data_IF_563333070131
#
_entry.id   IF_563333070131
#
_cell.length_a   1.000
_cell.length_b   1.000
_cell.length_c   1.000
_cell.angle_alpha   90.00
_cell.angle_beta   90.00
_cell.angle_gamma   90.00
#
_symmetry.space_group_name_H-M   'P 1'
#
loop_
_entity.id
_entity.type
_entity.pdbx_description
1 polymer ?
#
# COMPACT_ATOMS: atom_id res chain seq x y z
N UNK A 1 -5.09 -6.68 16.32
CA UNK A 1 -5.41 -6.83 14.90
C UNK A 1 -5.84 -7.69 14.18
N UNK A 2 -5.20 -9.25 14.53
CA UNK A 2 -5.26 -10.23 13.89
C UNK A 2 -6.76 -10.67 14.86
N UNK A 3 -7.09 -10.26 16.19
CA UNK A 3 -8.72 -10.52 16.75
C UNK A 3 -9.67 -10.05 16.07
N UNK A 4 -9.62 -9.16 14.95
CA UNK A 4 -10.38 -8.23 14.67
C UNK A 4 -10.58 -8.40 13.15
N UNK A 5 -9.45 -9.54 12.32
CA UNK A 5 -9.78 -10.29 11.44
C UNK A 5 -10.00 -11.19 11.09
N UNK A 6 -10.63 -11.99 11.43
CA UNK A 6 -11.07 -13.64 11.45
C UNK A 6 -10.56 -14.06 10.01
N UNK A 7 -9.86 -15.14 9.53
CA UNK A 7 -9.50 -16.04 8.39
C UNK A 7 -8.55 -14.95 7.98
N UNK A 8 -7.80 -13.74 8.80
CA UNK A 8 -6.48 -13.15 7.78
C UNK A 8 -5.34 -13.55 8.82
N UNK A 9 -4.29 -13.80 8.43
CA UNK A 9 -2.69 -13.90 8.87
C UNK A 9 -2.36 -12.69 8.26
N UNK A 10 -0.94 -12.41 8.74
CA UNK A 10 -0.04 -11.37 8.13
C UNK A 10 1.48 -11.85 8.14
N UNK A 11 2.13 -11.40 8.07
CA UNK A 11 4.03 -11.20 7.26
C UNK A 11 4.11 -9.89 7.54
N UNK A 12 5.82 -9.72 8.01
CA UNK A 12 6.07 -8.37 8.47
C UNK A 12 6.66 -8.37 9.76
N UNK A 13 7.61 -7.71 10.22
CA UNK A 13 8.05 -7.47 11.59
C UNK A 13 8.54 -5.58 11.68
N UNK A 14 8.30 -5.72 13.12
CA UNK A 14 8.93 -4.20 13.29
C UNK A 14 10.22 -3.65 12.81
N UNK A 15 10.52 -2.46 12.23
CA UNK A 15 11.66 -1.96 11.77
C UNK A 15 12.41 -1.75 12.37
N UNK A 16 12.31 -1.19 13.87
CA UNK A 16 13.27 -0.83 15.27
C UNK A 16 14.13 -1.79 15.55
N UNK A 17 13.16 -3.42 15.15
CA UNK A 17 14.71 -4.83 16.06
C UNK A 17 14.33 -6.35 15.05
N UNK A 18 13.74 -5.82 14.44
CA UNK A 18 13.24 -6.71 13.30
C UNK A 18 12.10 -7.92 14.38
N UNK A 19 11.54 -7.49 15.14
CA UNK A 19 10.71 -8.47 15.76
C UNK A 19 9.28 -7.55 15.82
N UNK A 20 9.10 -6.96 16.96
CA UNK A 20 7.91 -6.63 17.67
C UNK A 20 7.52 -4.72 17.78
N UNK A 21 8.78 -4.00 17.56
CA UNK A 21 9.32 -2.79 17.88
C UNK A 21 9.01 -1.91 16.66
N UNK A 22 8.42 -0.34 16.33
CA UNK A 22 8.26 0.19 15.59
C UNK A 22 7.03 0.04 14.87
N UNK A 23 6.89 0.76 13.64
CA UNK A 23 5.97 0.15 12.42
C UNK A 23 6.24 -0.93 11.72
N UNK A 24 5.42 -1.73 11.23
CA UNK A 24 5.64 -2.78 10.52
C UNK A 24 5.04 -2.69 9.30
N UNK A 25 5.79 -2.92 7.91
CA UNK A 25 5.15 -2.88 6.59
C UNK A 25 4.57 -4.23 5.92
N UNK A 26 3.19 -5.02 7.44
CA UNK A 26 2.75 -5.35 7.39
C UNK A 26 1.75 -5.92 6.25
N UNK A 27 2.01 -7.51 5.90
CA UNK A 27 1.25 -7.73 4.35
C UNK A 27 -0.12 -8.73 5.59
N UNK A 28 -1.38 -8.05 5.52
CA UNK A 28 -2.45 -9.41 5.86
C UNK A 28 -3.25 -9.76 4.39
N UNK A 29 -3.07 -11.63 4.49
CA UNK A 29 -3.78 -12.12 3.89
C UNK A 29 -4.97 -12.93 3.94
N UNK A 30 -5.74 -13.57 3.35
CA UNK A 30 -6.60 -14.27 3.66
C UNK A 30 -6.13 -16.02 3.35
N UNK A 31 -6.09 -16.56 4.71
CA UNK A 31 -5.45 -17.85 4.53
C UNK A 31 -6.33 -18.99 4.28
N UNK A 32 -7.44 -18.55 3.36
CA UNK A 32 -8.33 -19.92 3.03
C UNK A 32 -8.24 -19.50 1.56
N UNK A 33 -7.28 -18.83 0.96
CA UNK A 33 -7.17 -18.49 -0.07
C UNK A 33 -5.81 -18.54 -0.66
N UNK A 34 -5.13 -17.97 0.08
CA UNK A 34 -3.39 -18.09 -0.25
C UNK A 34 -2.72 -19.01 0.95
N UNK A 35 -1.74 -19.70 0.34
CA UNK A 35 -0.82 -20.17 1.06
C UNK A 35 0.58 -19.39 1.07
N UNK A 36 1.50 -18.95 1.95
CA UNK A 36 2.93 -18.07 1.83
C UNK A 36 3.79 -19.38 2.03
N UNK A 37 4.32 -19.75 0.63
CA UNK A 37 5.60 -20.82 0.57
C UNK A 37 7.10 -20.09 1.10
N UNK A 38 7.24 -18.96 0.98
CA UNK A 38 8.60 -17.84 1.38
C UNK A 38 8.35 -16.82 2.00
N UNK A 39 9.05 -16.10 3.02
CA UNK A 39 8.99 -14.78 3.13
C UNK A 39 9.81 -14.27 4.05
N UNK A 40 10.35 -13.18 4.12
CA UNK A 40 11.27 -11.96 4.68
C UNK A 40 11.02 -10.57 4.89
N UNK A 41 11.95 -9.73 5.29
CA UNK A 41 11.95 -8.69 6.01
C UNK A 41 13.45 -8.09 5.33
N UNK A 42 13.45 -6.90 5.06
CA UNK A 42 14.87 -6.66 4.58
C UNK A 42 14.66 -4.59 4.62
N UNK A 43 15.50 -4.17 5.66
CA UNK A 43 16.09 -2.69 5.76
C UNK A 43 16.15 -2.20 4.61
N UNK A 44 15.46 -1.01 4.54
CA UNK A 44 16.27 -0.11 3.26
C UNK A 44 17.19 1.03 3.59
N UNK A 45 18.35 0.34 3.56
CA UNK A 45 19.40 0.75 3.78
C UNK A 45 20.43 -0.23 3.16
N UNK A 46 22.00 0.38 3.49
CA UNK A 46 23.10 -0.42 3.10
C UNK A 46 23.35 -1.46 3.82
N UNK A 47 22.65 -1.84 4.55
CA UNK A 47 22.81 -3.37 5.55
C UNK A 47 21.28 -3.70 5.44
N UNK A 48 20.73 -4.78 4.76
CA UNK A 48 19.43 -4.46 4.55
C UNK A 48 19.38 -5.99 5.26
N UNK A 49 19.94 -6.43 5.66
CA UNK A 49 19.37 -7.75 6.77
C UNK A 49 20.03 -7.50 7.96
N UNK A 50 20.04 -6.49 8.93
CA UNK A 50 19.88 -5.79 9.77
C UNK A 50 19.51 -4.55 10.04
N UNK A 51 18.90 -4.62 11.46
CA UNK A 51 17.95 -3.34 11.88
C UNK A 51 18.60 -1.99 11.26
N UNK A 52 18.43 -1.66 10.56
CA UNK A 52 19.05 -0.17 10.28
C UNK A 52 18.36 1.06 9.61
N UNK A 53 19.36 2.77 9.87
CA UNK A 53 18.71 3.41 8.54
C UNK A 53 19.88 3.82 7.81
N UNK A 54 19.22 3.84 6.46
CA UNK A 54 19.90 3.87 5.36
C UNK A 54 20.23 5.12 5.10
N UNK A 55 21.50 5.43 4.56
CA UNK A 55 21.95 6.54 3.58
C UNK A 55 21.37 7.83 4.81
N UNK A 56 20.61 8.72 4.19
CA UNK A 56 20.47 10.44 5.00
C UNK A 56 18.66 9.97 5.53
N UNK A 57 18.06 8.49 5.66
CA UNK A 57 16.80 8.54 6.48
C UNK A 57 17.34 8.93 7.93
N UNK A 58 15.83 9.14 8.43
CA UNK A 58 16.06 9.83 9.81
C UNK A 58 15.25 8.89 10.76
N UNK A 59 14.55 7.67 10.49
CA UNK A 59 14.17 6.00 10.80
C UNK A 59 14.46 5.14 10.31
N UNK A 60 14.78 4.19 10.50
CA UNK A 60 14.55 2.67 10.15
C UNK A 60 13.61 2.85 9.26
N UNK A 61 14.03 1.76 7.79
CA UNK A 61 12.50 1.71 6.78
C UNK A 61 12.79 0.22 6.87
N UNK A 62 11.86 -0.53 6.33
CA UNK A 62 11.75 -1.79 6.44
C UNK A 62 10.84 -2.10 4.71
N UNK A 63 11.31 -2.83 4.18
CA UNK A 63 10.30 -4.31 3.23
C UNK A 63 10.13 -4.92 3.40
N UNK A 64 8.69 -5.76 3.69
CA UNK A 64 8.29 -7.10 4.11
C UNK A 64 8.11 -7.48 2.78
N UNK A 65 8.15 -9.18 2.64
CA UNK A 65 7.61 -9.85 1.38
C UNK A 65 7.36 -11.01 1.66
N UNK A 66 6.74 -11.47 0.75
CA UNK A 66 6.22 -12.99 0.65
C UNK A 66 6.03 -13.70 -0.65
N UNK A 67 6.60 -14.59 -0.95
CA UNK A 67 6.35 -15.41 -2.28
C UNK A 67 4.63 -16.69 -1.61
N UNK A 68 3.84 -15.93 -2.45
CA UNK A 68 2.53 -16.31 -2.27
C UNK A 68 1.98 -17.34 -3.39
N UNK A 69 0.88 -18.58 -3.03
CA UNK A 69 0.42 -18.79 -3.66
C UNK A 69 -1.32 -19.51 -3.78
N UNK A 70 -1.98 -18.81 -4.80
CA UNK A 70 -3.20 -19.21 -4.84
C UNK A 70 -3.69 -20.47 -4.60
N UNK A 71 -4.76 -20.72 -3.67
CA UNK A 71 -4.99 -22.75 -3.31
C UNK A 71 -5.66 -22.92 -4.34
N UNK A 72 -6.61 -21.61 -5.19
CA UNK A 72 -7.86 -22.13 -5.84
C UNK A 72 -7.38 -22.18 -7.25
N UNK A 73 -6.41 -22.03 -8.09
CA UNK A 73 -5.22 -21.50 -9.02
C UNK A 73 -4.49 -22.12 -8.86
N UNK A 74 -3.67 -22.46 -8.02
CA UNK A 74 -2.17 -22.84 -7.98
C UNK A 74 -0.95 -21.69 -8.59
N UNK A 75 -1.74 -20.03 -8.51
CA UNK A 75 -1.07 -18.93 -9.28
C UNK A 75 -0.28 -18.94 -8.08
N UNK A 76 1.20 -18.54 -8.38
CA UNK A 76 2.53 -17.92 -7.39
C UNK A 76 2.87 -16.50 -8.10
N UNK A 77 3.03 -15.97 -7.17
CA UNK A 77 3.71 -14.33 -7.33
C UNK A 77 4.50 -13.96 -5.96
N UNK A 78 5.14 -12.86 -6.23
CA UNK A 78 5.36 -12.24 -5.18
C UNK A 78 4.71 -10.76 -4.70
N UNK A 79 4.64 -10.71 -3.46
CA UNK A 79 4.11 -9.39 -2.67
C UNK A 79 4.72 -8.93 -2.04
N UNK A 80 5.12 -7.69 -2.07
CA UNK A 80 6.16 -6.54 -1.46
C UNK A 80 5.28 -5.26 -0.76
N UNK A 81 5.51 -5.06 0.35
CA UNK A 81 4.88 -3.54 1.39
C UNK A 81 5.68 -2.96 2.03
N UNK A 82 6.42 -1.78 1.72
CA UNK A 82 7.43 -1.08 2.07
C UNK A 82 6.81 0.52 2.91
N UNK A 83 7.19 1.31 3.22
CA UNK A 83 7.52 2.53 3.73
C UNK A 83 9.05 3.01 3.78
N UNK A 84 8.73 4.34 3.02
CA UNK A 84 10.40 4.74 2.95
C UNK A 84 10.35 5.53 3.33
N UNK A 85 11.57 6.29 3.54
CA UNK A 85 11.55 7.70 4.47
C UNK A 85 11.44 9.11 4.00
N UNK A 86 10.86 9.83 4.70
CA UNK A 86 9.71 11.12 4.50
C UNK A 86 10.53 11.61 4.27
N UNK A 87 12.04 11.95 4.78
CA UNK A 87 13.06 13.29 4.66
C UNK A 87 14.09 13.01 3.69
N UNK A 88 14.56 11.86 3.94
CA UNK A 88 16.01 11.44 3.27
C UNK A 88 15.58 11.32 1.81
N UNK A 89 16.11 12.35 1.36
CA UNK A 89 15.82 12.21 -0.42
C UNK A 89 16.71 11.22 -1.17
N UNK A 90 17.88 11.02 -0.41
CA UNK A 90 18.68 9.65 -1.22
C UNK A 90 18.53 8.33 -0.69
N UNK A 91 18.00 8.20 0.62
CA UNK A 91 17.28 7.08 1.06
C UNK A 91 16.03 6.79 0.26
N UNK A 92 15.55 7.25 -0.20
CA UNK A 92 14.24 7.09 -1.44
C UNK A 92 14.82 6.74 -2.72
N UNK A 93 15.88 7.23 -3.17
CA UNK A 93 16.33 7.25 -4.20
C UNK A 93 16.91 5.67 -4.18
N UNK A 94 17.94 5.39 -3.55
CA UNK A 94 18.86 4.10 -2.88
C UNK A 94 18.01 2.84 -2.48
N UNK A 95 16.96 3.36 -1.58
CA UNK A 95 15.79 2.50 -1.29
C UNK A 95 15.19 1.95 -2.48
N UNK A 96 14.80 2.61 -3.80
CA UNK A 96 14.37 2.12 -4.61
C UNK A 96 15.08 1.38 -5.68
N UNK A 97 16.36 1.19 -6.18
CA UNK A 97 17.25 0.19 -6.33
C UNK A 97 17.35 -0.77 -5.67
N UNK A 98 17.30 -0.74 -4.35
CA UNK A 98 17.31 -1.75 -3.78
C UNK A 98 16.58 -2.62 -3.45
N UNK A 99 15.40 -2.34 -3.88
CA UNK A 99 14.10 -3.00 -3.58
C UNK A 99 13.94 -3.10 -4.85
N UNK A 100 13.96 -2.96 -6.00
CA UNK A 100 14.03 -3.71 -7.43
C UNK A 100 14.90 -4.77 -7.44
N UNK A 101 16.35 -4.50 -6.86
CA UNK A 101 17.37 -6.03 -6.93
C UNK A 101 17.06 -6.88 -6.08
N UNK A 102 16.26 -7.12 -4.79
CA UNK A 102 15.61 -7.71 -4.33
C UNK A 102 14.62 -8.57 -4.85
N UNK A 103 13.74 -7.75 -5.97
CA UNK A 103 12.67 -8.49 -6.12
C UNK A 103 13.22 -9.28 -7.32
N UNK A 104 14.16 -8.99 -8.50
CA UNK A 104 14.96 -9.45 -9.03
C UNK A 104 15.41 -10.70 -8.84
N UNK A 105 16.50 -10.75 -7.53
CA UNK A 105 16.94 -11.22 -6.64
C UNK A 105 15.90 -12.53 -6.34
N UNK A 106 14.69 -12.57 -5.84
CA UNK A 106 13.49 -13.34 -5.11
C UNK A 106 12.97 -14.23 -6.69
N UNK A 107 12.96 -13.29 -7.34
CA UNK A 107 12.15 -13.45 -8.45
C UNK A 107 12.99 -14.98 -9.23
N UNK A 108 14.30 -14.72 -9.40
CA UNK A 108 15.16 -15.16 -10.39
C UNK A 108 14.71 -16.76 -11.23
N UNK A 109 14.08 -17.46 -9.72
CA UNK A 109 14.29 -18.56 -10.25
C UNK A 109 13.24 -19.12 -10.73
N UNK A 110 11.83 -18.62 -10.96
CA UNK A 110 10.51 -18.68 -11.58
C UNK A 110 9.94 -18.06 -12.37
N UNK A 111 10.76 -16.52 -12.74
CA UNK A 111 10.01 -15.30 -13.24
C UNK A 111 9.07 -15.27 -12.40
N UNK A 112 8.41 -15.02 -11.44
CA UNK A 112 7.65 -14.92 -10.86
C UNK A 112 6.68 -13.25 -10.82
N UNK A 113 5.36 -12.97 -11.28
CA UNK A 113 4.93 -11.57 -11.33
C UNK A 113 5.06 -10.77 -9.63
N UNK A 114 5.33 -9.51 -9.77
CA UNK A 114 5.62 -9.42 -8.38
C UNK A 114 4.67 -8.23 -8.32
N UNK A 115 3.85 -7.99 -7.13
CA UNK A 115 3.29 -6.82 -6.19
C UNK A 115 3.61 -5.84 -5.60
N UNK A 116 4.02 -5.21 -5.40
CA UNK A 116 4.85 -4.04 -5.07
C UNK A 116 4.05 -2.23 -4.45
N UNK A 117 3.84 -2.33 -2.64
CA UNK A 117 2.96 -1.74 -2.18
C UNK A 117 3.62 -1.11 -1.11
N UNK A 118 2.96 0.23 -0.92
CA UNK A 118 3.46 0.93 0.30
C UNK A 118 3.17 2.13 0.36
N UNK A 119 3.49 3.02 1.35
CA UNK A 119 3.48 4.34 1.61
C UNK A 119 5.57 5.02 1.09
N UNK A 120 5.40 5.38 -0.06
CA UNK A 120 6.92 5.47 -0.58
C UNK A 120 7.26 7.00 -0.70
N UNK A 121 6.48 7.61 0.29
CA UNK A 121 6.93 9.27 0.58
C UNK A 121 7.26 10.62 -0.88
N UNK A 122 6.99 9.98 -1.73
CA UNK A 122 7.03 10.36 -3.45
C UNK A 122 5.90 10.11 -3.25
N UNK A 123 5.46 10.89 -4.62
CA UNK A 123 4.33 11.09 -5.63
C UNK A 123 5.35 11.15 -7.02
N UNK A 124 3.86 11.07 -7.42
CA UNK A 124 4.25 10.51 -9.30
C UNK A 124 5.22 11.41 -10.04
N UNK A 125 5.51 12.76 -9.68
CA UNK A 125 6.97 13.11 -10.37
C UNK A 125 8.39 13.40 -9.29
N UNK A 126 8.48 12.42 -8.74
CA UNK A 126 9.45 11.98 -7.75
C UNK A 126 10.75 11.26 -8.45
N UNK A 127 11.68 11.59 -8.77
CA UNK A 127 12.56 10.65 -9.39
C UNK A 127 12.98 8.56 -8.98
N UNK A 128 12.28 9.41 -7.44
CA UNK A 128 12.20 7.73 -7.33
C UNK A 128 11.14 6.67 -7.91
N UNK A 129 9.95 7.36 -7.90
CA UNK A 129 9.06 6.64 -8.40
C UNK A 129 9.13 6.02 -10.32
N UNK A 130 10.25 7.29 -11.10
CA UNK A 130 10.51 7.06 -12.35
C UNK A 130 11.60 5.98 -12.06
N UNK A 131 12.58 5.57 -11.28
CA UNK A 131 13.07 4.53 -11.06
C UNK A 131 12.30 3.26 -10.77
N UNK A 132 11.28 3.21 -10.45
CA UNK A 132 10.27 2.00 -10.47
C UNK A 132 9.57 1.71 -11.12
N UNK A 133 9.56 2.58 -12.61
CA UNK A 133 8.70 2.33 -13.76
C UNK A 133 9.71 2.63 -15.18
N UNK A 134 10.94 3.34 -15.20
CA UNK A 134 11.01 3.12 -16.00
C UNK A 134 12.04 2.78 -17.08
N UNK A 135 11.83 1.15 -16.03
CA UNK A 135 12.79 -0.10 -16.84
C UNK A 135 11.65 -1.02 -17.31
N UNK A 136 10.65 -0.78 -17.32
CA UNK A 136 9.57 -1.75 -17.50
C UNK A 136 9.32 -2.75 -16.83
N UNK A 137 10.01 -3.13 -15.74
CA UNK A 137 10.09 -4.41 -14.58
C UNK A 137 8.85 -4.42 -14.13
N UNK A 138 8.19 -3.23 -13.87
CA UNK A 138 6.82 -2.41 -12.82
C UNK A 138 6.31 -1.27 -13.78
N UNK A 139 4.77 -1.54 -13.55
CA UNK A 139 4.06 -0.34 -14.19
C UNK A 139 3.37 0.33 -13.16
N UNK A 140 2.76 1.22 -12.43
CA UNK A 140 2.30 1.64 -11.89
C UNK A 140 0.54 1.69 -12.20
N UNK A 141 -0.20 0.77 -11.03
CA UNK A 141 -1.68 0.24 -11.68
C UNK A 141 -2.46 1.53 -11.59
N UNK A 142 -2.35 2.56 -11.11
CA UNK A 142 -3.15 3.87 -11.18
C UNK A 142 -2.70 4.36 -13.05
N UNK A 143 -1.99 4.13 -13.03
CA UNK A 143 -1.68 4.60 -14.91
C UNK A 143 -1.74 3.49 -16.02
N UNK A 144 -2.00 2.49 -15.55
CA UNK A 144 -2.63 1.24 -16.33
C UNK A 144 -3.60 0.93 -16.47
N UNK A 145 -4.68 1.51 -15.62
CA UNK A 145 -6.01 1.07 -15.15
C UNK A 145 -6.97 2.32 -16.33
N UNK A 146 -7.86 1.53 -16.93
CA UNK A 146 -9.22 2.59 -17.80
C UNK A 146 -10.28 3.04 -17.00
N UNK A 147 -10.06 2.52 -15.59
CA UNK A 147 -11.20 3.28 -14.61
C UNK A 147 -10.55 3.51 -13.38
N UNK A 148 -10.51 4.66 -13.28
CA UNK A 148 -10.35 5.22 -11.88
C UNK A 148 -11.31 5.71 -10.96
N UNK A 149 -11.52 5.71 -9.36
CA UNK A 149 -12.27 6.35 -8.41
C UNK A 149 -11.74 6.83 -7.71
N UNK A 150 -12.17 8.41 -7.59
CA UNK A 150 -11.76 9.42 -6.91
C UNK A 150 -10.47 9.82 -7.62
N UNK A 151 -10.15 10.83 -7.90
CA UNK A 151 -8.85 11.31 -8.21
C UNK A 151 -8.24 12.25 -7.18
N UNK A 152 -8.47 12.10 -5.95
CA UNK A 152 -7.80 12.59 -4.87
C UNK A 152 -6.51 11.78 -4.85
N UNK A 153 -5.46 12.91 -3.75
CA UNK A 153 -3.76 12.30 -3.41
C UNK A 153 -3.99 11.29 -2.75
N UNK A 154 -3.08 10.76 -2.08
CA UNK A 154 -3.24 9.79 -0.53
C UNK A 154 -3.08 10.03 0.52
N UNK A 155 -2.29 11.24 0.97
CA UNK A 155 -2.49 11.62 1.87
C UNK A 155 -3.59 13.15 2.37
N UNK A 156 -4.22 12.89 3.30
CA UNK A 156 -5.24 13.87 3.99
C UNK A 156 -4.87 14.77 5.25
N UNK A 157 -3.83 13.82 6.08
CA UNK A 157 -3.30 14.85 7.42
C UNK A 157 -4.45 14.72 8.68
N UNK A 158 -5.40 13.33 8.71
CA UNK A 158 -6.61 13.80 9.51
C UNK A 158 -7.55 14.55 8.75
N UNK A 159 -7.78 15.52 7.74
CA UNK A 159 -8.58 16.70 7.34
C UNK A 159 -9.71 15.82 6.17
N UNK A 160 -10.35 15.63 6.17
CA UNK A 160 -11.90 14.77 5.52
C UNK A 160 -12.14 16.03 4.27
N UNK A 161 -11.23 17.39 4.55
CA UNK A 161 -11.84 18.34 3.23
C UNK A 161 -10.56 18.32 2.92
N UNK A 162 -9.52 17.67 3.10
CA UNK A 162 -7.76 17.91 2.40
C UNK A 162 -8.34 17.38 0.85
N UNK A 163 -7.60 17.64 -0.13
CA UNK A 163 -7.27 17.23 -1.20
C UNK A 163 -5.53 17.64 -1.79
N UNK A 164 -5.32 16.82 -2.24
CA UNK A 164 -3.93 16.92 -3.11
C UNK A 164 -3.88 16.21 -4.58
N UNK A 165 -2.99 16.28 -5.42
CA UNK A 165 -3.13 15.48 -6.84
C UNK A 165 -1.76 14.77 -6.28
N UNK A 166 -1.13 14.57 -5.24
CA UNK A 166 0.38 13.85 -4.97
C UNK A 166 -0.20 12.77 -4.25
N UNK A 167 0.04 11.35 -5.11
CA UNK A 167 -0.32 10.17 -4.76
C UNK A 167 0.97 9.60 -3.82
N UNK A 168 1.12 9.48 -2.75
CA UNK A 168 2.04 8.89 -2.21
C UNK A 168 2.51 7.34 -1.79
N UNK A 169 0.86 6.76 -1.68
CA UNK A 169 0.78 5.35 -1.83
C UNK A 169 0.43 4.80 -2.99
N UNK A 170 1.62 3.89 -3.47
CA UNK A 170 1.35 3.18 -4.77
C UNK A 170 1.39 1.95 -5.14
N UNK A 171 1.17 1.23 -5.42
CA UNK A 171 0.78 -0.02 -5.85
C UNK A 171 1.15 -0.06 -7.56
N UNK A 172 2.81 -0.63 -7.47
CA UNK A 172 3.28 -1.11 -8.91
C UNK A 172 2.98 -3.03 -8.95
N UNK A 173 2.72 -3.11 -10.28
CA UNK A 173 2.93 -4.75 -10.58
C UNK A 173 3.56 -4.85 -11.98
N UNK A 174 4.06 -6.21 -11.92
CA UNK A 174 4.42 -6.38 -13.03
C UNK A 174 3.69 -6.51 -14.68
N UNK A 175 3.93 -6.49 -15.52
CA UNK A 175 3.18 -6.16 -16.28
C UNK A 175 2.46 -6.99 -17.01
N UNK A 176 2.48 -8.01 -16.69
CA UNK A 176 1.25 -9.43 -16.80
C UNK A 176 0.17 -9.09 -15.92
N UNK A 177 -0.09 -8.47 -14.97
CA UNK A 177 -1.23 -8.55 -14.50
C UNK A 177 -1.88 -7.10 -14.96
N UNK A 178 -3.20 -7.65 -15.70
CA UNK A 178 -3.97 -6.85 -15.97
C UNK A 178 -4.93 -6.20 -15.01
N UNK A 179 -5.28 -4.74 -14.92
CA UNK A 179 -5.67 -3.59 -13.87
C UNK A 179 -6.93 -3.27 -14.16
N UNK A 180 -7.89 -3.93 -13.58
CA UNK A 180 -9.32 -3.80 -13.87
C UNK A 180 -9.76 -2.65 -12.78
N UNK A 181 -9.47 -2.15 -12.10
CA UNK A 181 -9.80 -1.11 -11.61
C UNK A 181 -8.65 -0.18 -10.47
N UNK A 182 -8.94 0.72 -10.04
CA UNK A 182 -7.84 1.55 -9.39
C UNK A 182 -8.59 2.62 -8.32
N UNK A 183 -8.56 2.75 -7.13
CA UNK A 183 -9.48 3.66 -5.95
C UNK A 183 -8.82 4.32 -5.24
N UNK A 184 -8.66 5.48 -5.29
CA UNK A 184 -8.49 6.11 -3.39
C UNK A 184 -9.71 5.87 -2.69
N UNK A 185 -9.58 5.21 -1.67
CA UNK A 185 -11.05 5.45 -0.86
C UNK A 185 -11.32 6.31 -0.10
N UNK A 186 -11.85 7.30 0.17
CA UNK A 186 -12.09 9.02 0.64
C UNK A 186 -13.38 8.70 1.40
N UNK A 187 -13.60 7.26 1.77
CA UNK A 187 -14.82 7.49 2.33
C UNK A 187 -14.75 8.09 3.95
N UNK A 188 -15.41 8.46 4.51
CA UNK A 188 -15.39 9.18 5.98
C UNK A 188 -16.36 8.21 6.83
N UNK A 189 -15.92 8.67 8.07
CA UNK A 189 -17.18 8.36 9.23
C UNK A 189 -17.53 9.74 9.93
N UNK A 190 -18.64 9.63 10.63
CA UNK A 190 -19.37 10.66 11.71
C UNK A 190 -19.14 10.24 12.76
N UNK A 191 -18.78 11.44 13.47
CA UNK A 191 -18.73 11.50 14.98
C UNK A 191 -20.12 12.52 15.40
N UNK A 192 -20.36 12.40 16.35
CA UNK A 192 -21.54 13.20 16.76
C UNK A 192 -20.56 14.23 17.28
N UNK A 193 -21.25 15.47 17.31
CA UNK A 193 -20.37 17.16 17.59
C UNK A 193 -21.65 18.03 18.72
N UNK A 194 -20.82 18.17 19.90
CA UNK A 194 -21.49 18.37 21.20
C UNK A 194 -22.78 17.17 21.66
N UNK A 195 -23.99 17.59 22.23
CA UNK A 195 -25.09 16.84 22.82
C UNK A 195 -25.90 16.30 21.35
N UNK A 196 -25.23 16.39 20.39
CA UNK A 196 -26.25 15.53 18.88
C UNK A 196 -27.83 16.46 19.27
N UNK A 197 -27.72 17.64 19.01
CA UNK A 197 -28.63 18.74 18.70
C UNK A 197 -29.60 18.26 17.25
N UNK A 198 -30.92 18.43 17.00
CA UNK A 198 -31.21 17.95 16.33
C UNK A 198 -31.43 19.47 14.69
N UNK A 199 -31.21 19.00 13.92
CA UNK A 199 -31.32 19.92 12.90
C UNK A 199 -32.39 19.89 11.76
N UNK A 200 -33.32 20.82 12.04
CA UNK A 200 -34.11 20.85 11.02
C UNK A 200 -34.17 21.64 9.94
N UNK A 201 -33.88 20.38 8.59
CA UNK A 201 -33.70 21.28 7.62
C UNK A 201 -34.60 22.08 6.58
N UNK A 202 -34.45 23.03 6.32
CA UNK A 202 -36.08 23.86 6.00
C UNK A 202 -37.20 22.86 4.66
N UNK A 203 -36.23 22.32 4.19
CA UNK A 203 -36.94 21.36 3.07
C UNK A 203 -37.00 20.40 3.09
N UNK A 204 -36.86 18.83 3.88
CA UNK A 204 -37.28 18.36 3.93
C UNK A 204 -38.51 17.43 4.84
N UNK A 205 -38.66 16.12 4.62
CA UNK A 205 -39.95 15.16 4.57
C UNK A 205 -39.47 15.35 6.50
N UNK A 206 -40.78 15.73 7.53
CA UNK A 206 -40.70 15.64 8.83
C UNK A 206 -40.32 14.79 9.05
N UNK A 207 -40.09 13.51 8.80
CA UNK A 207 -39.88 11.98 9.53
C UNK A 207 -37.77 12.20 9.27
N UNK A 208 -37.60 12.96 8.84
CA UNK A 208 -35.84 12.71 8.71
C UNK A 208 -35.40 13.63 9.76
N UNK A 209 -35.10 12.75 10.80
CA UNK A 209 -33.93 13.25 11.73
C UNK A 209 -32.94 13.76 11.50
N UNK A 210 -32.25 14.86 10.92
CA UNK A 210 -30.59 15.32 10.58
C UNK A 210 -29.94 15.85 12.15
N UNK A 211 -29.02 15.09 12.78
CA UNK A 211 -28.59 15.08 13.45
C UNK A 211 -26.77 16.23 13.16
N UNK A 212 -26.35 16.66 13.63
CA UNK A 212 -24.77 17.08 13.44
C UNK A 212 -23.92 16.38 14.15
N UNK A 213 -23.21 16.29 12.63
CA UNK A 213 -21.80 15.17 13.03
C UNK A 213 -20.84 15.90 12.22
N UNK A 214 -19.92 15.52 12.50
CA UNK A 214 -18.68 15.90 12.18
C UNK A 214 -17.96 14.68 11.36
N UNK A 215 -17.39 15.31 9.60
CA UNK A 215 -17.14 13.97 9.24
C UNK A 215 -14.78 13.82 9.98
N UNK A 216 -14.60 12.56 9.59
CA UNK A 216 -13.70 11.94 9.95
C UNK A 216 -13.12 11.18 9.41
N UNK A 217 -11.79 11.04 8.86
CA UNK A 217 -10.89 9.44 8.42
C UNK A 217 -10.41 8.93 9.00
N UNK A 218 -10.29 8.01 9.17
CA UNK A 218 -9.65 6.76 10.27
C UNK A 218 -8.60 6.47 9.56
N UNK A 219 -7.37 7.36 9.06
CA UNK A 219 -6.25 7.03 9.03
C UNK A 219 -5.90 8.75 8.48
N UNK A 220 -4.38 9.24 8.38
CA UNK A 220 -4.01 10.23 8.02
C UNK A 220 -3.49 9.82 6.38
N UNK A 221 -3.97 8.86 6.12
CA UNK A 221 -3.94 8.42 4.52
C UNK A 221 -5.24 7.97 4.10
N UNK A 222 -5.66 8.16 2.94
CA UNK A 222 -6.66 7.78 2.43
C UNK A 222 -5.96 5.74 1.61
N UNK A 223 -6.96 4.86 1.64
CA UNK A 223 -6.88 3.48 1.22
C UNK A 223 -6.58 3.47 -0.10
N UNK A 224 -5.65 2.87 -0.28
CA UNK A 224 -5.93 2.83 -2.52
C UNK A 224 -6.59 1.18 -2.26
N UNK A 225 -7.07 0.88 -3.15
CA UNK A 225 -7.63 -0.16 -3.60
C UNK A 225 -7.46 -0.33 -4.89
N UNK A 226 -7.33 -1.64 -5.46
CA UNK A 226 -6.61 -2.18 -6.96
C UNK A 226 -7.26 -3.68 -6.80
N UNK A 227 -7.85 -3.48 -8.21
CA UNK A 227 -8.48 -5.18 -8.61
C UNK A 227 -7.54 -5.41 -9.60
N UNK A 228 -6.86 -6.64 -9.30
CA UNK A 228 -5.68 -7.08 -10.47
C UNK A 228 -6.39 -8.28 -10.82
N UNK A 229 -6.25 -8.88 -12.21
CA UNK A 229 -6.67 -9.99 -13.10
C UNK A 229 -5.38 -10.05 -13.49
N UNK A 230 -4.72 -11.80 -13.52
CA UNK A 230 -3.33 -12.07 -14.20
C UNK A 230 -4.26 -13.11 -14.88
N UNK A 231 -3.37 -13.17 -16.60
CA UNK A 231 -4.04 -14.27 -17.04
C UNK A 231 -2.92 -15.19 -17.45
N UNK A 232 -3.09 -16.35 -17.67
CA UNK A 232 -2.13 -17.35 -17.33
C UNK A 232 -1.62 -17.97 -18.82
N UNK A 233 -2.19 -17.07 -19.56
CA UNK A 233 -1.98 -17.68 -21.31
C UNK A 233 -1.30 -17.01 -21.81
N UNK A 234 -0.48 -16.02 -20.85
CA UNK A 234 0.52 -15.28 -21.43
C UNK A 234 1.65 -15.51 -21.05
N UNK A 235 2.15 -16.85 -20.46
CA UNK A 235 3.05 -17.38 -19.93
C UNK A 235 3.47 -18.45 -20.65
N UNK A 236 3.07 -18.68 -22.16
CA UNK A 236 3.60 -20.09 -23.43
C UNK A 236 4.33 -19.32 -24.14
#
# INVERSE_FOLDING_TARGET
MKEALPGYDYIGVGRDDGKEKGEHSAIFYRTDKFDVIEKGDFWLSETPDVPSKGWDAVLPRICSWGHFKCKDTGFEFLFFNLHMDHIGKKARVESAFLVQDKMKELGKDKELPAILTGDFNVDQTHQSYDAFVSKGVLCDSYEKTGFRYAINGTFNDFDPNSFTESRIDHVFVSPSFHVKRYGVLTDTYRSIVGKGEKKQANDCPEEIDIKTYQARTPSDHFPVKVELEFDQRQQK
#
